data_IF_513789715531
#
_entry.id   IF_513789715531
#
_cell.length_a   1.000
_cell.length_b   1.000
_cell.length_c   1.000
_cell.angle_alpha   90.00
_cell.angle_beta   90.00
_cell.angle_gamma   90.00
#
_symmetry.space_group_name_H-M   'P 1'
#
loop_
_entity.id
_entity.type
_entity.pdbx_description
1 polymer ?
#
# COMPACT_ATOMS: atom_id res chain seq x y z
N UNK A 1 43.64 28.29 -6.42
CA UNK A 1 42.12 28.33 -6.36
C UNK A 1 41.71 27.34 -6.05
N UNK A 2 41.14 27.14 -4.28
CA UNK A 2 40.66 26.12 -3.59
C UNK A 2 39.15 26.26 -4.20
N UNK A 3 39.03 24.54 -4.56
CA UNK A 3 37.78 23.87 -4.91
C UNK A 3 36.82 24.04 -3.73
N UNK A 4 36.01 24.79 -3.91
CA UNK A 4 34.77 24.71 -2.81
C UNK A 4 34.37 23.47 -2.84
N UNK A 5 34.34 21.90 -2.39
CA UNK A 5 33.38 21.16 -2.30
C UNK A 5 31.84 21.63 -2.68
N UNK A 6 31.05 21.39 -3.24
CA UNK A 6 29.27 21.39 -3.47
C UNK A 6 29.23 20.44 -2.37
N UNK A 7 28.30 20.69 -1.47
CA UNK A 7 27.37 19.83 -0.62
C UNK A 7 26.51 18.82 -1.33
N UNK A 8 26.58 17.83 -1.45
CA UNK A 8 25.85 17.52 -2.11
C UNK A 8 24.61 16.60 -1.25
N UNK A 9 23.31 17.29 -0.82
CA UNK A 9 22.00 17.17 -0.27
C UNK A 9 21.81 15.71 -1.01
N UNK A 10 21.56 14.82 0.04
CA UNK A 10 21.17 13.22 -0.53
C UNK A 10 19.53 13.22 -0.03
N UNK A 11 19.13 13.94 1.52
CA UNK A 11 18.27 13.93 1.43
C UNK A 11 17.90 14.67 2.64
N UNK A 12 16.58 14.73 3.02
CA UNK A 12 16.75 16.29 4.12
C UNK A 12 14.96 15.57 5.11
N UNK A 13 15.29 15.64 5.96
CA UNK A 13 14.21 15.83 7.07
C UNK A 13 13.38 16.74 7.98
N UNK A 14 12.53 17.08 7.38
CA UNK A 14 11.89 17.93 7.89
C UNK A 14 10.54 17.71 9.44
N UNK A 15 10.47 18.21 10.23
CA UNK A 15 9.64 17.74 11.68
C UNK A 15 8.16 19.31 11.65
N UNK A 16 7.45 18.76 11.37
CA UNK A 16 6.04 19.80 11.31
C UNK A 16 5.33 19.28 11.84
N UNK A 17 4.93 20.55 12.85
CA UNK A 17 3.04 20.58 13.53
C UNK A 17 2.05 20.46 12.65
N UNK A 18 1.42 20.28 12.75
CA UNK A 18 -0.17 20.58 11.69
C UNK A 18 -1.40 21.09 12.93
N UNK A 19 -2.28 21.98 12.03
CA UNK A 19 -3.39 22.05 12.79
C UNK A 19 -3.67 21.94 14.37
N UNK A 20 -4.00 20.37 14.22
CA UNK A 20 -4.75 20.03 15.38
C UNK A 20 -3.56 19.02 16.06
N UNK A 21 -2.10 19.82 16.27
CA UNK A 21 -1.56 19.69 17.48
C UNK A 21 -1.26 17.66 17.15
N UNK A 22 -1.06 17.47 15.61
CA UNK A 22 0.03 16.45 15.23
C UNK A 22 0.81 16.65 14.56
N UNK A 23 1.90 15.87 14.52
CA UNK A 23 3.41 16.10 14.26
C UNK A 23 3.34 15.17 12.95
N UNK A 24 3.66 15.65 11.80
CA UNK A 24 4.57 14.87 10.70
C UNK A 24 5.87 15.40 10.51
N UNK A 25 6.31 14.06 10.35
CA UNK A 25 7.99 14.04 9.84
C UNK A 25 8.15 13.02 7.99
N UNK A 26 8.37 14.18 7.50
CA UNK A 26 9.04 14.08 6.02
C UNK A 26 10.59 13.90 5.67
N UNK A 27 10.72 12.54 5.43
CA UNK A 27 12.39 12.22 4.59
C UNK A 27 12.02 12.68 2.63
N UNK A 28 12.07 13.67 2.25
CA UNK A 28 12.58 14.23 1.12
C UNK A 28 13.65 13.58 0.72
N UNK A 29 14.07 12.81 -0.49
CA UNK A 29 15.53 12.40 -1.24
C UNK A 29 15.66 13.25 -2.25
N UNK A 30 16.32 13.80 -2.56
CA UNK A 30 17.12 14.17 -4.03
C UNK A 30 17.64 13.97 -4.96
N UNK A 31 17.00 13.74 -6.25
CA UNK A 31 17.22 13.12 -7.35
C UNK A 31 16.86 11.39 -7.32
N UNK A 32 18.02 10.51 -7.37
CA UNK A 32 16.73 9.18 -7.66
C UNK A 32 17.44 8.35 -6.16
N UNK A 33 16.03 7.96 -5.89
CA UNK A 33 15.85 7.69 -4.43
C UNK A 33 16.62 6.27 -4.22
N UNK A 34 17.03 5.96 -2.95
CA UNK A 34 17.85 5.04 -3.53
C UNK A 34 17.19 3.79 -3.00
N UNK A 35 17.39 2.14 -3.03
CA UNK A 35 15.98 0.92 -3.16
C UNK A 35 15.20 1.66 -2.11
N UNK A 36 14.06 0.78 -2.20
CA UNK A 36 13.03 0.50 -1.10
C UNK A 36 13.68 0.27 0.37
N UNK A 37 14.19 -0.93 0.48
CA UNK A 37 14.70 -1.30 1.76
C UNK A 37 15.47 -0.16 2.77
N UNK A 38 16.17 0.54 1.74
CA UNK A 38 17.21 1.52 2.63
C UNK A 38 16.42 3.14 2.80
N UNK A 39 15.66 3.03 2.07
CA UNK A 39 14.34 4.25 2.08
C UNK A 39 13.37 3.73 3.10
N UNK A 40 12.99 2.65 3.51
CA UNK A 40 12.38 2.51 4.88
C UNK A 40 13.47 2.73 6.03
N UNK A 41 14.69 1.97 5.75
CA UNK A 41 15.60 2.17 7.23
C UNK A 41 15.57 3.75 7.38
N UNK A 42 15.95 5.02 6.64
CA UNK A 42 15.86 6.07 6.79
C UNK A 42 14.95 6.20 7.59
N UNK A 43 13.32 6.40 6.84
CA UNK A 43 12.31 6.46 7.37
C UNK A 43 11.80 6.26 8.82
N UNK A 44 12.36 4.99 9.24
CA UNK A 44 12.43 4.02 10.91
C UNK A 44 13.53 5.49 11.32
N UNK A 45 14.69 5.50 11.01
CA UNK A 45 15.42 5.95 11.71
C UNK A 45 14.95 7.34 12.17
N UNK A 46 14.54 8.01 10.98
CA UNK A 46 14.20 9.83 11.22
C UNK A 46 13.06 9.84 12.20
N UNK A 47 12.13 8.93 12.19
CA UNK A 47 10.67 7.99 12.97
C UNK A 47 11.29 8.10 14.92
N UNK A 48 12.26 7.52 14.32
CA UNK A 48 12.76 6.68 16.04
C UNK A 48 13.80 8.04 16.71
N UNK A 49 14.47 8.96 15.63
CA UNK A 49 15.14 10.08 16.34
C UNK A 49 14.13 11.05 16.80
N UNK A 50 12.66 11.49 16.07
CA UNK A 50 11.61 12.54 16.26
C UNK A 50 10.90 12.04 18.06
N UNK A 51 10.59 10.60 17.84
CA UNK A 51 9.75 10.06 19.09
C UNK A 51 10.60 10.33 20.81
N UNK A 52 12.10 10.37 20.39
CA UNK A 52 13.09 10.68 21.83
C UNK A 52 13.07 12.36 21.75
N UNK A 53 13.10 13.32 20.65
CA UNK A 53 12.16 14.90 21.06
C UNK A 53 11.10 14.61 21.31
N UNK A 54 9.84 14.12 20.83
CA UNK A 54 8.51 14.39 21.30
C UNK A 54 7.98 12.72 21.31
N UNK A 55 8.00 11.99 22.85
CA UNK A 55 7.14 11.09 22.73
C UNK A 55 5.71 11.06 23.09
N UNK A 56 5.15 12.35 23.12
CA UNK A 56 3.82 12.28 24.03
C UNK A 56 2.57 12.83 22.77
N UNK A 57 3.44 13.01 21.61
CA UNK A 57 2.39 13.38 20.29
C UNK A 57 2.29 12.04 18.91
N UNK A 58 1.06 11.69 18.66
CA UNK A 58 1.59 10.90 17.66
C UNK A 58 1.99 11.74 16.17
N UNK A 59 3.06 10.65 16.05
CA UNK A 59 3.80 11.34 14.44
C UNK A 59 3.70 10.59 13.06
N UNK A 60 2.97 10.75 12.13
CA UNK A 60 2.75 10.75 10.91
C UNK A 60 4.46 10.31 9.98
N UNK A 61 4.95 9.69 9.75
CA UNK A 61 5.93 9.50 9.09
C UNK A 61 5.74 9.07 7.71
N UNK A 62 6.82 10.14 6.58
CA UNK A 62 5.66 9.91 5.17
C UNK A 62 7.76 10.07 4.64
N UNK A 63 7.92 9.37 2.84
CA UNK A 63 8.92 9.71 2.05
C UNK A 63 8.49 10.20 0.62
N UNK A 64 9.22 11.12 0.39
CA UNK A 64 9.25 11.61 -0.31
C UNK A 64 10.46 11.46 -1.96
N UNK A 65 10.44 12.09 -3.29
CA UNK A 65 11.13 12.28 -3.97
C UNK A 65 11.02 13.42 -4.27
N UNK A 66 12.12 14.61 -4.14
CA UNK A 66 11.57 16.31 -4.44
C UNK A 66 10.37 16.52 -3.85
N UNK A 67 9.21 16.71 -4.19
CA UNK A 67 7.99 17.29 -3.80
C UNK A 67 6.76 16.61 -3.89
N UNK A 68 7.08 14.65 -4.24
CA UNK A 68 6.35 13.75 -4.57
C UNK A 68 6.26 12.85 -3.77
N UNK A 69 5.15 12.16 -2.88
CA UNK A 69 4.95 11.30 -2.48
C UNK A 69 5.79 9.83 -2.86
N UNK A 70 6.33 9.39 -2.73
CA UNK A 70 6.65 7.97 -2.25
C UNK A 70 5.47 7.04 -3.02
N UNK A 71 5.49 6.17 -3.80
CA UNK A 71 4.13 5.05 -4.48
C UNK A 71 4.88 3.82 -2.90
N UNK A 72 4.17 2.53 -3.42
CA UNK A 72 3.65 1.52 -2.74
C UNK A 72 5.52 0.70 -3.19
N UNK A 73 5.74 1.31 -4.75
CA UNK A 73 7.12 0.30 -5.19
C UNK A 73 8.53 1.17 -4.61
N UNK A 74 8.55 2.16 -4.48
CA UNK A 74 9.52 3.03 -3.43
C UNK A 74 9.98 2.81 -2.00
N UNK A 75 8.74 2.44 -1.55
CA UNK A 75 8.73 2.13 -0.17
C UNK A 75 7.61 1.18 0.49
N UNK A 76 7.69 0.51 1.74
CA UNK A 76 6.68 -0.16 2.29
C UNK A 76 5.86 1.03 2.92
N UNK A 77 5.47 2.04 2.42
CA UNK A 77 4.65 2.60 2.98
C UNK A 77 4.53 4.02 4.23
N UNK A 78 4.15 4.42 4.78
CA UNK A 78 3.79 5.66 5.99
C UNK A 78 4.31 4.49 7.21
N UNK A 79 4.71 5.19 8.16
CA UNK A 79 4.79 4.81 9.72
C UNK A 79 4.28 5.64 10.55
N UNK A 80 3.22 5.35 11.56
CA UNK A 80 2.92 6.14 12.84
C UNK A 80 3.51 5.77 14.10
N UNK A 81 3.64 6.46 14.60
CA UNK A 81 4.11 6.34 16.08
C UNK A 81 2.95 6.75 16.74
N UNK A 82 2.18 6.24 17.33
CA UNK A 82 1.10 6.27 18.02
C UNK A 82 1.42 6.36 19.61
N UNK A 83 1.30 7.67 20.55
CA UNK A 83 2.17 8.09 21.88
C UNK A 83 1.30 7.84 23.03
N UNK A 84 0.25 7.17 22.97
CA UNK A 84 -0.56 6.52 23.62
C UNK A 84 -0.32 4.87 24.23
N UNK A 85 -0.02 4.00 22.71
CA UNK A 85 0.55 3.10 23.25
C UNK A 85 1.90 2.50 22.55
N UNK A 86 2.80 3.93 22.63
CA UNK A 86 4.27 4.06 22.56
C UNK A 86 4.33 2.59 21.53
N UNK A 87 4.18 2.72 20.29
CA UNK A 87 4.51 1.52 19.06
C UNK A 87 4.43 2.32 17.95
N UNK A 88 5.15 1.79 17.02
CA UNK A 88 5.32 2.02 15.78
C UNK A 88 4.51 1.10 14.88
N UNK A 89 3.85 2.05 14.17
CA UNK A 89 2.72 0.98 13.40
C UNK A 89 3.29 1.42 11.70
N UNK A 90 2.51 0.30 11.24
CA UNK A 90 2.40 0.90 9.83
C UNK A 90 1.14 1.52 9.12
N UNK A 91 0.71 2.59 8.15
CA UNK A 91 -0.64 3.20 8.09
C UNK A 91 -1.44 2.05 8.15
N UNK A 92 -2.15 1.02 7.69
CA UNK A 92 -2.67 -0.06 7.71
C UNK A 92 -3.00 -0.46 8.81
N UNK A 93 -1.64 -0.56 10.10
CA UNK A 93 -2.12 -1.02 11.22
C UNK A 93 -2.85 0.07 12.18
N UNK A 94 -2.55 1.14 11.85
CA UNK A 94 -2.84 2.59 12.88
C UNK A 94 -4.50 2.25 12.18
N UNK A 95 -4.96 2.49 11.03
CA UNK A 95 -6.39 2.37 10.37
C UNK A 95 -7.26 0.62 11.20
N UNK A 96 -6.56 -0.29 11.13
CA UNK A 96 -6.76 -1.52 11.85
C UNK A 96 -7.45 -2.36 10.80
N UNK A 97 -6.49 -1.75 9.29
CA UNK A 97 -6.71 -2.79 8.41
C UNK A 97 -6.67 -4.38 9.05
N UNK A 98 -7.30 -5.46 8.69
CA UNK A 98 -6.68 -6.81 8.86
C UNK A 98 -5.78 -6.95 7.66
N UNK A 99 -4.95 -7.71 7.47
CA UNK A 99 -4.41 -8.61 6.70
C UNK A 99 -4.21 -10.21 7.06
N UNK A 100 -4.43 -10.28 5.80
CA UNK A 100 -3.96 -12.28 5.65
C UNK A 100 -2.96 -12.88 4.77
N UNK A 101 -2.37 -13.73 4.29
CA UNK A 101 -1.55 -14.32 3.84
C UNK A 101 -2.23 -15.54 3.31
N UNK A 102 -1.97 -16.14 1.69
CA UNK A 102 -1.90 -17.17 1.71
C UNK A 102 -1.39 -17.89 0.68
N UNK A 103 -0.47 -18.88 0.46
CA UNK A 103 0.16 -19.81 -0.26
C UNK A 103 -0.69 -20.74 -1.07
N UNK A 104 -0.85 -20.38 -2.59
CA UNK A 104 -1.44 -21.39 -3.16
C UNK A 104 -0.39 -22.09 -4.23
N UNK A 105 -0.87 -23.16 -4.96
CA UNK A 105 0.21 -23.89 -5.57
C UNK A 105 0.70 -23.09 -6.98
N UNK A 106 -0.08 -21.63 -7.37
CA UNK A 106 0.66 -21.12 -8.47
C UNK A 106 0.73 -19.53 -8.01
N UNK A 107 0.56 -18.73 -6.78
CA UNK A 107 0.92 -17.49 -6.49
C UNK A 107 0.14 -17.04 -4.78
N UNK A 108 0.68 -16.32 -4.41
CA UNK A 108 0.36 -15.92 -3.32
C UNK A 108 -0.76 -15.02 -3.12
N UNK A 109 -1.65 -14.85 -2.08
CA UNK A 109 -2.80 -14.34 -1.79
C UNK A 109 -2.81 -13.36 -0.91
N UNK A 110 -2.70 -12.00 -1.24
CA UNK A 110 -2.77 -10.89 0.10
C UNK A 110 -4.47 -10.80 0.34
N UNK A 111 -4.76 -10.92 1.67
CA UNK A 111 -6.67 -10.54 1.99
C UNK A 111 -6.33 -9.17 2.42
N UNK A 112 -6.79 -7.72 2.11
CA UNK A 112 -6.96 -6.82 3.18
C UNK A 112 -8.45 -6.57 3.48
N UNK A 113 -8.65 -6.32 4.87
CA UNK A 113 -10.08 -6.12 4.95
C UNK A 113 -10.03 -4.54 5.66
N UNK A 114 -10.61 -3.50 4.49
CA UNK A 114 -10.43 -2.19 4.88
C UNK A 114 -11.50 -1.29 5.21
N UNK A 115 -11.94 -0.58 5.77
CA UNK A 115 -13.14 0.49 6.58
C UNK A 115 -12.94 1.84 6.01
N UNK A 116 -14.07 2.59 5.57
CA UNK A 116 -14.00 3.92 5.98
C UNK A 116 -13.34 4.23 7.13
N UNK A 117 -13.01 6.01 6.97
CA UNK A 117 -12.22 6.20 7.82
C UNK A 117 -13.20 6.99 9.13
N UNK A 118 -12.60 6.87 10.40
CA UNK A 118 -13.59 7.08 11.33
C UNK A 118 -14.12 8.57 11.19
N UNK A 119 -15.49 8.77 11.17
CA UNK A 119 -16.31 9.66 11.04
C UNK A 119 -16.90 9.75 9.65
N UNK A 120 -16.63 9.16 8.75
CA UNK A 120 -17.46 9.16 7.71
C UNK A 120 -18.75 8.32 7.64
N UNK A 121 -19.96 8.53 7.27
CA UNK A 121 -20.61 7.91 7.46
C UNK A 121 -22.24 7.82 5.91
N UNK A 122 -22.07 6.51 5.63
CA UNK A 122 -22.66 5.27 5.88
C UNK A 122 -20.98 4.63 6.11
N UNK A 123 -20.65 4.17 7.58
CA UNK A 123 -19.62 3.51 7.31
C UNK A 123 -19.70 2.56 6.75
N UNK A 124 -18.43 2.04 5.33
CA UNK A 124 -18.45 0.80 5.32
C UNK A 124 -17.14 -0.47 5.44
N UNK A 125 -16.94 -1.53 4.78
CA UNK A 125 -16.06 -2.28 4.84
C UNK A 125 -16.07 -3.32 3.81
N UNK A 126 -14.77 -3.34 2.84
CA UNK A 126 -14.56 -3.60 1.73
C UNK A 126 -13.53 -5.09 1.67
N UNK A 127 -13.36 -5.57 0.94
CA UNK A 127 -12.18 -6.31 0.89
C UNK A 127 -10.79 -5.84 -0.25
N UNK A 128 -9.94 -5.61 0.00
CA UNK A 128 -8.65 -5.89 -1.06
C UNK A 128 -7.93 -6.78 -1.26
N UNK A 129 -7.90 -8.01 -2.54
CA UNK A 129 -7.47 -8.94 -2.64
C UNK A 129 -6.22 -8.78 -3.82
N UNK A 130 -5.30 -9.36 -3.51
CA UNK A 130 -4.13 -8.95 -3.90
C UNK A 130 -3.41 -10.42 -4.59
N UNK A 131 -3.19 -11.02 -5.40
CA UNK A 131 -2.99 -11.99 -6.43
C UNK A 131 -1.60 -11.98 -6.95
N UNK A 132 -0.52 -12.95 -5.86
CA UNK A 132 0.84 -12.26 -6.61
C UNK A 132 1.78 -13.02 -6.52
N UNK A 133 1.75 -13.12 -8.30
CA UNK A 133 2.39 -14.41 -9.05
C UNK A 133 4.18 -14.04 -9.24
N UNK A 134 4.56 -15.52 -8.66
CA UNK A 134 6.25 -15.27 -9.36
C UNK A 134 6.79 -14.60 -10.34
N UNK A 135 6.05 -15.20 -11.61
CA UNK A 135 6.24 -15.40 -12.97
C UNK A 135 5.04 -14.33 -13.43
N UNK A 136 5.51 -14.00 -14.49
CA UNK A 136 4.10 -13.11 -14.86
C UNK A 136 3.33 -14.59 -15.83
N UNK A 137 2.01 -14.31 -15.70
CA UNK A 137 0.82 -15.62 -16.20
C UNK A 137 0.52 -14.59 -16.93
N UNK A 138 -0.55 -15.39 -18.01
CA UNK A 138 -1.20 -15.07 -19.30
C UNK A 138 -2.34 -14.69 -18.97
N UNK A 139 -2.49 -13.26 -18.94
CA UNK A 139 -3.57 -12.07 -19.34
C UNK A 139 -5.20 -13.28 -18.95
N UNK A 140 -5.16 -14.15 -19.74
CA UNK A 140 -6.34 -14.63 -19.22
C UNK A 140 -6.19 -15.76 -18.09
N UNK A 141 -5.25 -16.40 -17.46
CA UNK A 141 -5.28 -17.26 -16.21
C UNK A 141 -5.14 -16.07 -14.78
N UNK A 142 -4.44 -14.96 -15.42
CA UNK A 142 -4.64 -13.97 -14.29
C UNK A 142 -5.98 -13.35 -13.95
N UNK A 143 -7.21 -13.66 -15.04
CA UNK A 143 -8.85 -13.02 -14.87
C UNK A 143 -9.30 -14.35 -14.44
N UNK A 144 -8.96 -15.74 -14.70
CA UNK A 144 -9.73 -16.72 -14.06
C UNK A 144 -9.26 -16.85 -12.74
N UNK A 145 -8.44 -16.30 -12.66
CA UNK A 145 -8.05 -16.37 -11.41
C UNK A 145 -8.84 -15.70 -10.27
N UNK A 146 -8.48 -14.48 -10.72
CA UNK A 146 -9.31 -13.23 -10.06
C UNK A 146 -10.62 -13.58 -10.23
N UNK A 147 -11.58 -14.25 -11.07
CA UNK A 147 -13.04 -14.45 -10.71
C UNK A 147 -12.57 -15.41 -9.79
N UNK A 148 -11.91 -16.65 -9.87
CA UNK A 148 -12.12 -17.71 -9.13
C UNK A 148 -12.14 -16.86 -7.84
N UNK A 149 -11.35 -16.68 -7.39
CA UNK A 149 -10.53 -15.54 -5.50
C UNK A 149 -12.06 -14.67 -5.16
N UNK A 150 -12.58 -14.23 -6.15
CA UNK A 150 -13.51 -12.87 -6.11
C UNK A 150 -15.21 -13.93 -5.67
N UNK A 151 -15.15 -15.43 -6.34
CA UNK A 151 -16.29 -15.86 -6.38
C UNK A 151 -16.26 -16.53 -5.04
N UNK A 152 -14.92 -16.95 -4.52
CA UNK A 152 -14.74 -17.48 -3.11
C UNK A 152 -14.98 -16.88 -1.83
N UNK A 153 -14.41 -15.63 -2.16
CA UNK A 153 -14.65 -14.35 -1.10
C UNK A 153 -15.89 -13.48 -1.08
N UNK A 154 -16.83 -13.71 -1.93
CA UNK A 154 -18.23 -13.68 -2.08
C UNK A 154 -19.17 -13.83 -0.95
N UNK A 155 -18.84 -15.01 -0.36
CA UNK A 155 -19.34 -15.65 0.78
C UNK A 155 -19.65 -14.90 1.99
N UNK A 156 -18.50 -13.42 1.95
CA UNK A 156 -18.51 -13.07 3.38
C UNK A 156 -19.31 -11.27 3.12
N UNK A 157 -19.83 -11.44 2.01
CA UNK A 157 -20.73 -10.35 1.47
C UNK A 157 -20.42 -8.93 1.76
N UNK A 158 -19.37 -8.58 1.78
CA UNK A 158 -18.60 -7.40 1.32
C UNK A 158 -18.54 -7.31 -0.02
N UNK A 159 -17.83 -5.98 -0.65
CA UNK A 159 -17.39 -5.68 -1.78
C UNK A 159 -16.31 -5.92 -1.72
N UNK A 160 -15.83 -6.27 -3.31
CA UNK A 160 -14.47 -6.53 -3.46
C UNK A 160 -13.55 -6.13 -4.40
N UNK A 161 -12.38 -5.85 -4.34
CA UNK A 161 -11.05 -5.61 -4.82
C UNK A 161 -10.45 -6.41 -5.53
N UNK A 162 -10.31 -6.98 -6.54
CA UNK A 162 -9.11 -8.40 -7.07
C UNK A 162 -8.14 -7.53 -7.80
N UNK A 163 -6.73 -7.63 -7.38
CA UNK A 163 -5.42 -7.02 -8.08
C UNK A 163 -4.93 -8.52 -8.52
N UNK A 164 -4.12 -8.25 -9.65
CA UNK A 164 -3.16 -9.08 -10.03
C UNK A 164 -1.90 -8.29 -9.95
N UNK A 165 -0.78 -9.27 -9.29
CA UNK A 165 0.03 -8.59 -9.30
C UNK A 165 1.77 -9.56 -9.88
N UNK A 166 2.98 -8.89 -10.48
CA UNK A 166 3.55 -10.18 -10.50
C UNK A 166 5.35 -9.34 -9.35
N UNK A 167 5.40 -10.28 -8.57
CA UNK A 167 6.69 -9.70 -7.94
C UNK A 167 6.77 -11.16 -6.79
N UNK A 168 7.83 -10.81 -5.44
CA UNK A 168 8.28 -11.79 -4.96
C UNK A 168 6.71 -11.51 -3.46
N UNK A 169 6.56 -12.43 -2.78
CA UNK A 169 5.45 -12.08 -1.92
C UNK A 169 5.90 -11.70 -0.47
N UNK A 170 7.10 -11.82 -0.36
CA UNK A 170 7.99 -11.68 0.85
C UNK A 170 8.24 -10.46 0.54
N UNK A 171 8.23 -9.62 -0.28
CA UNK A 171 8.80 -8.24 -0.80
C UNK A 171 7.94 -7.41 -1.47
N UNK A 172 6.76 -7.10 -0.64
CA UNK A 172 5.42 -6.15 -1.41
C UNK A 172 6.52 -5.22 -2.23
N UNK A 173 6.98 -4.02 -1.69
CA UNK A 173 7.68 -3.30 -2.67
C UNK A 173 8.13 -3.72 -4.18
N UNK A 174 8.27 -4.78 -4.86
CA UNK A 174 8.63 -5.58 -5.66
C UNK A 174 7.01 -5.94 -6.69
N UNK A 175 6.10 -5.73 -5.71
CA UNK A 175 4.87 -5.80 -6.49
C UNK A 175 4.28 -5.11 -7.53
N UNK A 176 4.38 -5.46 -8.65
CA UNK A 176 3.97 -4.84 -10.10
C UNK A 176 2.68 -5.07 -10.47
N UNK A 177 1.52 -4.40 -10.32
CA UNK A 177 0.16 -5.10 -11.10
C UNK A 177 0.17 -5.25 -12.68
N UNK A 178 -0.23 -6.12 -12.76
CA UNK A 178 0.11 -7.02 -14.49
C UNK A 178 -0.85 -6.23 -15.03
N UNK A 179 -0.19 -5.67 -16.00
CA UNK A 179 -0.54 -4.95 -17.26
C UNK A 179 -1.43 -6.10 -18.31
N UNK A 180 -2.50 -5.60 -18.81
CA UNK A 180 -2.99 -6.23 -20.02
C UNK A 180 -2.48 -5.58 -21.16
N UNK A 181 -1.26 -5.84 -22.18
CA UNK A 181 -0.70 -5.48 -23.08
C UNK A 181 -1.70 -5.09 -24.10
N UNK A 182 -2.98 -6.21 -24.53
CA UNK A 182 -3.91 -5.51 -25.30
C UNK A 182 -4.81 -4.30 -25.54
N UNK A 183 -5.21 -3.92 -23.76
CA UNK A 183 -6.20 -3.04 -23.85
C UNK A 183 -4.95 -1.72 -23.01
N UNK A 184 -3.91 -2.10 -22.80
CA UNK A 184 -3.19 -1.38 -21.85
C UNK A 184 -3.72 -0.73 -20.24
N UNK A 185 -4.33 -1.74 -20.03
CA UNK A 185 -5.02 -1.49 -18.46
C UNK A 185 -4.63 -2.94 -17.45
N UNK A 186 -4.43 -2.06 -16.47
CA UNK A 186 -4.21 -3.46 -15.41
C UNK A 186 -5.32 -4.63 -15.25
N UNK A 187 -4.96 -5.32 -14.78
CA UNK A 187 -5.30 -6.74 -14.79
C UNK A 187 -6.33 -6.32 -13.45
N UNK A 188 -7.84 -6.07 -13.14
CA UNK A 188 -8.57 -5.94 -12.13
C UNK A 188 -10.12 -6.43 -12.06
N UNK A 189 -10.68 -6.49 -11.25
CA UNK A 189 -11.45 -7.23 -10.87
C UNK A 189 -12.90 -6.64 -9.54
N UNK A 190 -13.73 -5.87 -9.94
CA UNK A 190 -14.26 -5.60 -8.93
C UNK A 190 -15.49 -6.67 -8.33
N UNK A 191 -16.22 -7.20 -7.27
CA UNK A 191 -17.30 -7.50 -7.04
C UNK A 191 -17.62 -6.55 -6.81
N UNK A 192 -19.28 -6.63 -6.38
CA UNK A 192 -19.82 -5.92 -5.27
C UNK A 192 -21.11 -6.34 -5.29
N UNK A 193 -21.02 -6.37 -3.55
CA UNK A 193 -22.17 -6.99 -3.04
C UNK A 193 -23.68 -6.74 -3.07
N UNK A 194 -23.71 -5.85 -3.17
CA UNK A 194 -25.52 -4.99 -3.60
C UNK A 194 -26.28 -5.92 -4.54
N UNK A 195 -25.09 -6.60 -5.99
CA UNK A 195 -25.95 -6.78 -6.65
C UNK A 195 -25.58 -8.13 -7.35
N UNK A 196 -24.51 -8.70 -6.50
CA UNK A 196 -23.99 -9.98 -6.68
C UNK A 196 -22.59 -9.75 -7.94
N UNK A 197 -22.93 -8.86 -8.59
CA UNK A 197 -22.03 -8.59 -9.88
C UNK A 197 -20.47 -9.14 -9.94
N UNK A 198 -19.68 -9.41 -10.31
CA UNK A 198 -18.27 -9.58 -10.98
C UNK A 198 -17.33 -9.06 -12.52
N UNK A 199 -16.72 -7.60 -12.29
CA UNK A 199 -16.70 -7.08 -13.66
C UNK A 199 -15.35 -6.87 -13.78
N UNK A 200 -15.14 -5.88 -14.78
CA UNK A 200 -14.08 -5.61 -15.06
C UNK A 200 -13.95 -4.46 -15.82
N UNK A 201 -13.53 -3.21 -14.65
CA UNK A 201 -13.49 -1.62 -15.91
C UNK A 201 -14.75 -1.92 -16.81
N UNK A 202 -15.78 -1.75 -15.79
CA UNK A 202 -17.12 -1.81 -16.22
C UNK A 202 -17.93 -2.76 -17.06
N UNK A 203 -17.08 -4.05 -17.28
CA UNK A 203 -17.71 -4.79 -18.33
C UNK A 203 -17.65 -6.04 -17.48
N UNK A 204 -19.31 -6.24 -17.42
CA UNK A 204 -19.78 -7.58 -16.65
C UNK A 204 -18.73 -8.86 -17.02
N UNK A 205 -18.69 -10.08 -15.79
CA UNK A 205 -17.73 -10.95 -16.74
C UNK A 205 -18.40 -11.81 -15.90
N UNK A 206 -19.09 -11.93 -14.30
CA UNK A 206 -19.92 -12.98 -14.09
C UNK A 206 -21.07 -12.41 -13.02
N UNK A 207 -22.23 -12.83 -13.04
CA UNK A 207 -23.47 -12.59 -12.22
C UNK A 207 -23.68 -13.48 -11.29
N UNK A 208 -23.17 -13.97 -10.19
CA UNK A 208 -23.66 -14.43 -9.03
C UNK A 208 -25.40 -14.90 -8.75
N UNK A 209 -25.54 -15.73 -8.27
CA UNK A 209 -26.95 -16.52 -7.91
C UNK A 209 -26.89 -15.51 -6.28
#
# INVERSE_FOLDING_TARGET
MTATAQVQKFFEVTFNKVSNGGLVLDVAFFGQPPPPATVDKILRSALDSAILVNSSNDILAMAFVGDEAMNENQYFGELVYKAADKRVLTWDEYNGVKKSGQDTEKYYIETKEDKTLEGITPAKRWLDITLVYSTTPSIQDAYDAAVTEATKASSKGLDENVYVSVGDKNTPTSWMQLEDSNTGKYVFIEYKSDDKTISSHGKILKQLK
#
